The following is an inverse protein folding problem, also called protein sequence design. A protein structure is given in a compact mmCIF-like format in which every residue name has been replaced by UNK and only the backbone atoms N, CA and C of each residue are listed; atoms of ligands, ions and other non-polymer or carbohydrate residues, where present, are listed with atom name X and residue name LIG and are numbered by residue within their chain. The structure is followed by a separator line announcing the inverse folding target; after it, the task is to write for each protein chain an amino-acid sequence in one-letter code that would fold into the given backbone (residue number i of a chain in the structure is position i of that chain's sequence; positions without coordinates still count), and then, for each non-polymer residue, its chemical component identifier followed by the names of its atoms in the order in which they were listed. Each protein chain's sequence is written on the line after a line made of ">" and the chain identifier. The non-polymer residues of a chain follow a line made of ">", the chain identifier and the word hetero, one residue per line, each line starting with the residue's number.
data_IF_588502603490
#
_entry.id   IF_588502603490
#
_cell.length_a   1.000
_cell.length_b   1.000
_cell.length_c   1.000
_cell.angle_alpha   90.00
_cell.angle_beta   90.00
_cell.angle_gamma   90.00
#
_symmetry.space_group_name_H-M   'P 1'
#
loop_
_entity.id
_entity.type
_entity.pdbx_description
1 polymer ?
#
# COMPACT_ATOMS: atom_id res chain seq x y z
N UNK A 1 -20.46 7.52 15.03
CA UNK A 1 -19.76 5.92 15.31
C UNK A 1 -19.47 6.17 13.30
N UNK A 2 -20.33 5.73 12.61
CA UNK A 2 -20.12 6.16 11.15
C UNK A 2 -18.63 6.89 10.56
N UNK A 3 -18.78 7.74 11.24
CA UNK A 3 -17.53 8.86 10.91
C UNK A 3 -16.28 8.64 11.30
N UNK A 4 -16.38 8.08 12.69
CA UNK A 4 -15.12 7.06 13.43
C UNK A 4 -14.77 6.22 12.18
N UNK A 5 -15.15 5.16 11.63
CA UNK A 5 -14.73 3.67 11.03
C UNK A 5 -14.65 4.61 9.54
N UNK A 6 -15.28 5.43 9.20
CA UNK A 6 -15.30 5.87 7.72
C UNK A 6 -13.40 6.97 8.14
N UNK A 7 -13.12 7.52 8.85
CA UNK A 7 -12.33 8.05 9.53
C UNK A 7 -11.11 6.58 9.50
N UNK A 8 -10.74 5.91 10.35
CA UNK A 8 -10.11 4.65 10.09
C UNK A 8 -9.74 4.52 8.98
N UNK A 9 -10.91 4.08 8.27
CA UNK A 9 -10.59 3.33 6.60
C UNK A 9 -9.68 4.36 5.77
N UNK A 10 -10.26 5.39 6.26
CA UNK A 10 -9.21 6.48 5.05
C UNK A 10 -7.99 6.59 5.64
N UNK A 11 -7.46 6.47 6.85
CA UNK A 11 -6.65 6.64 7.87
C UNK A 11 -5.44 5.65 7.45
N UNK A 12 -6.19 4.10 7.53
CA UNK A 12 -5.13 2.84 6.61
C UNK A 12 -4.61 3.27 5.13
N UNK A 13 -4.94 3.88 4.49
CA UNK A 13 -4.99 4.05 2.85
C UNK A 13 -3.46 5.08 2.87
N UNK A 14 -3.94 6.05 4.02
CA UNK A 14 -2.74 7.52 3.80
C UNK A 14 -2.20 7.63 4.96
N UNK A 15 -1.74 6.67 6.12
CA UNK A 15 -1.50 6.97 7.29
C UNK A 15 -0.09 7.08 7.43
N UNK A 16 0.93 6.77 6.34
CA UNK A 16 2.17 7.06 6.36
C UNK A 16 2.66 8.45 6.02
N UNK A 17 1.35 9.01 4.89
CA UNK A 17 1.65 9.74 4.31
C UNK A 17 1.36 11.19 5.08
N UNK A 18 0.21 10.72 6.09
CA UNK A 18 0.16 11.88 6.62
C UNK A 18 0.52 11.78 7.90
N UNK A 19 1.26 10.75 8.57
CA UNK A 19 2.20 10.78 9.32
C UNK A 19 3.44 11.96 9.25
N UNK A 20 4.27 11.92 7.68
CA UNK A 20 5.10 12.54 7.40
C UNK A 20 5.17 13.94 7.01
N UNK A 21 3.64 14.23 6.61
CA UNK A 21 3.11 15.36 6.95
C UNK A 21 2.59 16.59 8.03
N UNK A 22 2.55 15.43 8.99
CA UNK A 22 2.39 16.40 10.35
C UNK A 22 3.89 16.06 10.94
N UNK A 23 4.95 15.32 10.32
CA UNK A 23 6.06 15.78 11.36
C UNK A 23 6.61 17.36 10.38
N UNK A 24 6.67 17.40 9.28
CA UNK A 24 6.94 18.55 8.64
C UNK A 24 6.64 19.79 8.99
N UNK A 25 5.08 19.43 8.89
CA UNK A 25 4.10 20.50 9.73
C UNK A 25 4.86 20.90 11.10
N UNK A 26 4.90 20.53 12.20
CA UNK A 26 5.61 20.60 13.56
C UNK A 26 6.96 21.46 13.68
N UNK A 27 7.62 20.67 12.52
CA UNK A 27 8.93 21.26 12.45
C UNK A 27 9.19 22.79 11.41
N UNK A 28 8.08 23.02 10.74
CA UNK A 28 7.73 24.33 10.53
C UNK A 28 7.46 25.54 11.29
N UNK A 29 6.40 24.76 12.09
CA UNK A 29 5.61 25.39 13.36
C UNK A 29 6.56 25.48 14.47
N UNK A 30 7.78 25.07 14.73
CA UNK A 30 8.58 25.08 16.00
C UNK A 30 9.18 26.29 15.45
N UNK A 31 9.85 26.99 16.75
CA UNK A 31 10.63 28.13 17.11
C UNK A 31 12.37 28.00 16.72
N UNK A 32 12.13 26.87 17.26
CA UNK A 32 14.32 26.54 17.82
C UNK A 32 14.43 25.12 16.68
N UNK A 33 15.80 25.10 16.10
CA UNK A 33 16.40 24.20 15.50
C UNK A 33 16.23 23.26 15.93
N UNK A 34 16.44 22.05 15.56
CA UNK A 34 16.97 20.62 15.84
C UNK A 34 17.97 20.61 16.75
N UNK A 35 17.80 19.98 18.17
CA UNK A 35 18.91 19.95 19.27
C UNK A 35 19.92 18.94 18.52
N UNK A 36 19.06 17.42 17.91
CA UNK A 36 20.00 16.55 17.83
C UNK A 36 19.57 16.18 16.07
N UNK A 37 20.68 16.62 15.01
CA UNK A 37 20.56 16.68 13.42
C UNK A 37 20.34 14.86 13.41
N UNK A 38 21.27 14.11 13.84
CA UNK A 38 21.05 13.07 13.45
C UNK A 38 20.15 12.26 14.08
N UNK A 39 19.45 12.64 14.70
CA UNK A 39 18.04 12.01 15.40
C UNK A 39 17.08 12.59 14.15
N UNK A 40 17.40 13.71 13.95
CA UNK A 40 16.15 14.48 13.16
C UNK A 40 16.18 13.84 11.63
N UNK A 41 17.13 13.26 11.31
CA UNK A 41 17.71 12.84 9.40
C UNK A 41 16.83 11.39 10.10
N UNK A 42 17.24 10.83 10.83
CA UNK A 42 16.84 9.35 11.06
C UNK A 42 15.55 9.22 11.52
N UNK A 43 14.87 9.82 11.86
CA UNK A 43 13.17 9.90 11.62
C UNK A 43 12.49 10.14 10.33
N UNK A 44 13.30 11.62 9.60
CA UNK A 44 12.75 11.82 8.51
C UNK A 44 12.68 10.97 7.44
N UNK A 45 14.23 9.94 7.86
CA UNK A 45 14.60 9.24 6.67
C UNK A 45 13.19 7.96 6.78
N UNK A 46 13.10 7.36 7.85
CA UNK A 46 12.12 6.43 8.33
C UNK A 46 11.12 6.68 7.71
N UNK A 47 10.40 8.38 7.79
CA UNK A 47 9.29 8.65 7.53
C UNK A 47 8.71 8.22 5.76
N UNK A 48 10.09 8.96 5.47
CA UNK A 48 10.07 9.01 3.76
C UNK A 48 10.19 7.85 3.64
N UNK A 49 10.61 6.80 3.78
CA UNK A 49 10.46 5.32 3.60
C UNK A 49 9.25 4.81 3.94
N UNK A 50 8.81 4.69 4.70
CA UNK A 50 7.56 4.41 5.17
C UNK A 50 6.11 5.29 3.98
N UNK A 51 6.00 6.05 4.01
CA UNK A 51 5.42 6.91 2.66
C UNK A 51 5.52 6.59 1.32
N UNK A 52 7.17 6.02 1.04
CA UNK A 52 7.35 5.22 -0.17
C UNK A 52 6.72 3.97 -0.25
N UNK A 53 7.08 3.06 0.65
CA UNK A 53 6.06 2.14 0.51
C UNK A 53 4.84 2.19 0.72
N UNK A 54 4.10 3.02 1.11
CA UNK A 54 2.93 3.11 1.35
C UNK A 54 2.19 3.52 -0.16
N UNK A 55 2.66 4.21 -0.94
CA UNK A 55 3.07 4.94 -2.53
C UNK A 55 2.73 3.63 -3.14
N UNK A 56 3.98 2.96 -2.82
CA UNK A 56 4.05 1.53 -4.19
C UNK A 56 3.23 0.64 -3.61
N UNK A 57 2.92 0.55 -2.24
CA UNK A 57 1.75 -0.53 -2.32
C UNK A 57 0.19 -0.08 -2.57
N UNK A 58 -0.20 1.31 -3.07
CA UNK A 58 -1.23 1.54 -3.23
C UNK A 58 -1.00 1.28 -5.06
N UNK A 59 -0.19 1.86 -5.57
CA UNK A 59 -0.15 1.61 -7.27
C UNK A 59 -0.27 0.11 -7.31
N UNK A 60 0.68 -0.69 -6.72
CA UNK A 60 0.67 -2.17 -7.16
C UNK A 60 -0.52 -2.56 -6.93
N UNK A 61 -1.60 -2.05 -6.10
CA UNK A 61 -2.73 -3.12 -5.90
C UNK A 61 -3.95 -2.32 -7.14
N UNK A 62 -3.25 -1.48 -7.71
CA UNK A 62 -4.27 -0.98 -8.58
C UNK A 62 -4.04 -1.93 -10.03
N UNK A 63 -3.29 -3.19 -9.67
CA UNK A 63 -3.04 -4.10 -10.69
C UNK A 63 -4.02 -5.32 -10.34
N UNK A 64 -4.83 -5.19 -9.31
CA UNK A 64 -5.44 -6.31 -8.72
C UNK A 64 -6.79 -6.25 -9.34
N UNK A 65 -7.16 -6.67 -10.23
CA UNK A 65 -9.06 -6.64 -10.55
C UNK A 65 -9.52 -7.91 -9.61
N UNK A 66 -10.16 -6.71 -8.51
CA UNK A 66 -11.44 -7.45 -7.43
C UNK A 66 -12.71 -7.65 -8.08
N UNK A 67 -12.35 -8.99 -8.63
CA UNK A 67 -13.76 -9.13 -9.82
C UNK A 67 -13.88 -10.91 -9.92
N UNK A 68 -15.14 -11.28 -9.53
CA UNK A 68 -15.28 -12.94 -9.88
C UNK A 68 -14.68 -13.52 -10.73
N UNK A 69 -14.83 -12.69 -11.51
CA UNK A 69 -15.06 -13.45 -13.65
C UNK A 69 -14.35 -12.34 -14.41
N UNK A 70 -12.88 -13.32 -14.85
CA UNK A 70 -11.76 -12.21 -15.68
C UNK A 70 -11.93 -13.23 -17.10
N UNK A 71 -11.97 -12.52 -18.38
CA UNK A 71 -11.82 -13.26 -19.28
C UNK A 71 -10.59 -13.16 -19.82
N UNK A 72 -9.82 -14.55 -20.31
CA UNK A 72 -9.06 -13.97 -20.58
C UNK A 72 -8.28 -14.80 -22.34
N UNK A 73 -7.95 -14.18 -23.27
CA UNK A 73 -7.94 -14.60 -24.30
C UNK A 73 -9.50 -15.55 -25.02
N UNK A 74 -10.30 -14.93 -24.54
CA UNK A 74 -11.74 -15.10 -25.12
C UNK A 74 -12.08 -16.49 -24.49
N UNK A 75 -11.70 -16.73 -23.18
CA UNK A 75 -12.16 -17.87 -22.42
C UNK A 75 -12.62 -17.10 -20.88
N UNK A 76 -13.45 -17.50 -19.45
CA UNK A 76 -13.92 -17.08 -18.17
C UNK A 76 -12.81 -17.61 -17.27
N UNK A 77 -12.08 -17.00 -16.24
CA UNK A 77 -11.69 -17.24 -15.72
C UNK A 77 -12.24 -16.80 -14.68
N UNK A 78 -12.24 -17.99 -13.11
CA UNK A 78 -12.81 -17.45 -11.91
C UNK A 78 -11.90 -17.34 -10.79
N UNK A 79 -12.33 -16.36 -9.92
CA UNK A 79 -11.59 -16.06 -9.12
C UNK A 79 -11.19 -17.22 -7.94
N UNK A 80 -9.99 -17.75 -7.90
CA UNK A 80 -9.92 -18.99 -6.95
C UNK A 80 -9.74 -18.71 -5.47
N UNK A 81 -8.76 -17.10 -5.55
CA UNK A 81 -7.63 -16.56 -4.10
C UNK A 81 -7.74 -15.33 -4.09
N UNK A 82 -7.94 -14.69 -3.60
CA UNK A 82 -6.95 -13.30 -2.84
C UNK A 82 -6.07 -13.86 -1.72
N UNK A 83 -4.92 -13.42 -1.71
CA UNK A 83 -3.81 -13.39 -0.92
C UNK A 83 -2.66 -12.49 -0.91
N UNK A 84 -2.10 -12.02 0.49
CA UNK A 84 -0.90 -10.83 -0.02
C UNK A 84 0.33 -11.74 -0.74
N UNK A 85 0.79 -10.93 -1.19
CA UNK A 85 2.19 -10.89 -1.88
C UNK A 85 2.79 -10.03 -1.74
N UNK A 86 4.23 -10.21 -1.44
CA UNK A 86 5.18 -9.42 -1.30
C UNK A 86 6.20 -9.17 -2.13
N UNK A 87 6.09 -7.80 -2.75
CA UNK A 87 7.08 -7.23 -3.76
C UNK A 87 8.85 -6.83 -2.89
N UNK A 88 9.08 -7.18 -3.49
CA UNK A 88 10.35 -6.52 -3.36
C UNK A 88 10.89 -5.05 -3.70
N UNK A 89 11.82 -4.07 -3.03
CA UNK A 89 11.58 -2.90 -3.74
C UNK A 89 12.73 -2.24 -3.04
N UNK A 90 13.15 -0.90 -3.53
CA UNK A 90 14.42 -0.18 -3.40
C UNK A 90 14.44 -0.02 -1.89
N UNK A 91 12.95 0.60 -1.12
CA UNK A 91 13.07 0.48 -0.16
C UNK A 91 11.98 -0.47 1.12
N UNK A 92 12.44 -1.68 0.80
CA UNK A 92 12.16 -3.29 1.35
C UNK A 92 11.10 -3.47 0.98
N UNK A 93 10.18 -4.65 1.54
CA UNK A 93 9.23 -5.51 1.28
C UNK A 93 7.91 -4.61 0.99
N UNK A 94 7.28 -4.88 0.17
CA UNK A 94 5.86 -4.23 -0.20
C UNK A 94 4.59 -5.19 -0.48
N UNK A 95 3.55 -5.10 0.39
CA UNK A 95 2.79 -6.49 0.79
C UNK A 95 1.96 -5.76 -0.33
N UNK A 96 0.77 -6.84 -1.15
CA UNK A 96 -0.18 -6.44 -1.47
C UNK A 96 -0.97 -7.36 -1.96
N UNK A 97 -2.57 -7.25 -1.64
CA UNK A 97 -3.56 -8.24 -1.87
C UNK A 97 -3.46 -8.74 -3.50
N UNK A 98 -3.29 -9.90 -4.35
CA UNK A 98 -3.87 -9.71 -5.26
C UNK A 98 -4.78 -11.31 -5.72
N UNK A 99 -5.46 -11.21 -6.35
CA UNK A 99 -6.54 -11.88 -6.81
C UNK A 99 -6.27 -13.28 -7.96
N UNK A 100 -6.32 -14.51 -7.50
CA UNK A 100 -5.58 -15.64 -8.72
C UNK A 100 -6.83 -15.97 -9.08
N UNK A 101 -6.75 -16.37 -10.67
CA UNK A 101 -7.98 -16.71 -11.54
C UNK A 101 -7.42 -18.20 -11.88
N UNK A 102 -8.66 -18.92 -12.04
CA UNK A 102 -8.43 -20.48 -13.07
C UNK A 102 -9.58 -20.28 -13.67
N UNK A 103 -9.45 -21.46 -15.00
CA UNK A 103 -10.23 -21.83 -15.85
C UNK A 103 -10.74 -22.76 -14.72
N UNK A 104 -12.10 -22.68 -15.58
CA UNK A 104 -13.49 -24.00 -14.78
C UNK A 104 -12.86 -25.71 -14.92
N UNK A 105 -12.34 -25.48 -16.02
CA UNK A 105 -11.62 -27.11 -16.64
C UNK A 105 -10.01 -27.35 -16.26
N UNK A 106 -9.78 -26.18 -14.98
CA UNK A 106 -8.33 -26.51 -14.20
C UNK A 106 -7.23 -25.19 -15.29
N UNK A 107 -6.17 -26.09 -14.83
CA UNK A 107 -5.12 -25.76 -15.25
C UNK A 107 -4.66 -24.72 -14.17
N UNK A 108 -3.05 -24.01 -14.35
CA UNK A 108 -2.48 -22.92 -13.89
C UNK A 108 -3.35 -22.27 -13.89
N UNK A 109 -2.97 -21.61 -12.30
CA UNK A 109 -4.02 -19.77 -11.94
C UNK A 109 -2.89 -19.05 -12.85
N UNK A 110 -3.90 -17.95 -12.95
CA UNK A 110 -3.38 -16.56 -13.06
C UNK A 110 -3.59 -15.60 -12.59
N UNK A 111 -2.84 -14.87 -12.70
CA UNK A 111 -3.04 -13.18 -11.50
C UNK A 111 -2.58 -12.28 -12.63
N UNK A 112 -3.38 -11.86 -13.48
CA UNK A 112 -3.34 -10.86 -14.52
C UNK A 112 -3.33 -9.47 -13.82
#
# INVERSE_FOLDING_TARGET
>A
MQALQNHALVSSDTYAMDQLQDFLRQRREAHEPVEDLGAFEQELHRLFVAAEREALSQELSRFDLDVPVVEVDEERYHRVLRCATTYTSAVGPVRVTRSLYRHPQGGSAVCP
#
